data_IF_619058553161
#
_entry.id   IF_619058553161
#
_cell.length_a   1.000
_cell.length_b   1.000
_cell.length_c   1.000
_cell.angle_alpha   90.00
_cell.angle_beta   90.00
_cell.angle_gamma   90.00
#
_symmetry.space_group_name_H-M   'P 1'
#
loop_
_entity.id
_entity.type
_entity.pdbx_description
1 polymer ?
#
# COMPACT_ATOMS: atom_id res chain seq x y z
N UNK A 1 -10.06 -21.67 -18.34
CA UNK A 1 -10.69 -22.59 -19.00
C UNK A 1 -12.34 -22.23 -17.90
N UNK A 2 -13.82 -21.95 -18.59
CA UNK A 2 -14.92 -21.58 -17.73
C UNK A 2 -15.58 -23.00 -17.22
N UNK A 3 -15.45 -22.87 -15.82
CA UNK A 3 -15.99 -23.79 -14.84
C UNK A 3 -17.17 -23.29 -14.89
N UNK A 4 -17.99 -23.17 -15.86
CA UNK A 4 -19.32 -22.87 -16.57
C UNK A 4 -20.26 -24.50 -15.76
N UNK A 5 -20.61 -24.54 -14.84
CA UNK A 5 -21.13 -26.09 -14.13
C UNK A 5 -21.35 -26.63 -15.45
N UNK A 6 -21.08 -27.92 -15.14
CA UNK A 6 -21.18 -29.56 -15.88
C UNK A 6 -22.95 -29.26 -16.49
N UNK A 7 -23.64 -29.28 -15.83
CA UNK A 7 -25.15 -29.24 -15.98
C UNK A 7 -25.48 -28.34 -16.52
N UNK A 8 -25.51 -27.28 -16.40
CA UNK A 8 -25.71 -26.02 -17.51
C UNK A 8 -24.86 -25.95 -18.53
N UNK A 9 -24.04 -26.01 -18.78
CA UNK A 9 -23.26 -26.47 -20.07
C UNK A 9 -23.35 -27.65 -20.83
N UNK A 10 -24.36 -28.43 -20.36
CA UNK A 10 -24.61 -29.73 -20.86
C UNK A 10 -26.20 -29.65 -20.88
N UNK A 11 -27.00 -28.50 -20.29
CA UNK A 11 -28.52 -28.31 -20.81
C UNK A 11 -29.28 -29.06 -21.56
N UNK A 12 -28.47 -29.62 -22.83
CA UNK A 12 -28.63 -29.92 -24.22
C UNK A 12 -29.23 -31.56 -24.43
N UNK A 13 -27.76 -32.06 -23.55
CA UNK A 13 -27.87 -33.45 -22.50
C UNK A 13 -29.26 -34.03 -22.19
N UNK A 14 -29.33 -32.88 -21.49
CA UNK A 14 -30.67 -33.58 -20.50
C UNK A 14 -31.57 -32.92 -20.69
N UNK A 15 -32.01 -32.18 -21.43
CA UNK A 15 -33.51 -31.37 -21.61
C UNK A 15 -34.11 -32.18 -22.54
N UNK A 16 -33.48 -33.58 -23.24
CA UNK A 16 -34.36 -34.49 -24.02
C UNK A 16 -35.24 -35.36 -22.89
N UNK A 17 -34.18 -35.36 -21.69
CA UNK A 17 -35.12 -36.80 -20.47
C UNK A 17 -35.94 -35.83 -19.93
N UNK A 18 -36.46 -34.80 -19.49
CA UNK A 18 -37.30 -33.78 -19.13
C UNK A 18 -38.24 -34.22 -20.12
N UNK A 19 -38.09 -33.54 -21.85
CA UNK A 19 -39.53 -33.61 -22.32
C UNK A 19 -39.74 -35.28 -22.38
N UNK A 20 -38.75 -36.19 -21.97
CA UNK A 20 -39.46 -37.55 -22.45
C UNK A 20 -40.30 -37.91 -21.18
N UNK A 21 -39.21 -37.47 -19.72
CA UNK A 21 -40.27 -37.43 -18.16
C UNK A 21 -41.42 -36.74 -18.45
N UNK A 22 -41.71 -35.81 -18.85
CA UNK A 22 -43.12 -34.79 -19.35
C UNK A 22 -44.02 -35.31 -20.02
N UNK A 23 -43.85 -36.21 -20.93
CA UNK A 23 -44.62 -36.99 -21.53
C UNK A 23 -44.72 -38.19 -21.18
N UNK A 24 -43.68 -38.55 -20.69
CA UNK A 24 -44.51 -39.89 -19.20
C UNK A 24 -45.49 -39.88 -18.68
N UNK A 25 -45.04 -38.48 -18.00
CA UNK A 25 -46.23 -38.09 -16.93
C UNK A 25 -47.60 -37.97 -17.61
N UNK A 26 -47.97 -37.16 -18.73
CA UNK A 26 -49.20 -36.77 -18.97
C UNK A 26 -49.60 -37.80 -19.64
N UNK A 27 -48.85 -38.85 -20.67
CA UNK A 27 -49.33 -39.65 -20.93
C UNK A 27 -49.70 -41.15 -20.30
N UNK A 28 -49.64 -41.20 -19.32
CA UNK A 28 -49.65 -42.62 -18.36
C UNK A 28 -51.28 -42.49 -17.46
N UNK A 29 -51.46 -43.73 -17.71
CA UNK A 29 -53.30 -43.97 -17.25
C UNK A 29 -53.01 -44.52 -15.84
N UNK A 30 -51.76 -44.50 -15.51
CA UNK A 30 -51.17 -44.97 -14.15
C UNK A 30 -50.96 -44.33 -13.06
N UNK A 31 -52.09 -43.75 -12.22
CA UNK A 31 -51.55 -42.55 -11.10
C UNK A 31 -50.06 -43.08 -10.50
N UNK A 32 -49.69 -44.14 -9.99
CA UNK A 32 -48.21 -44.36 -9.81
C UNK A 32 -47.57 -43.57 -10.50
N UNK A 33 -47.33 -44.13 -11.63
CA UNK A 33 -46.12 -43.48 -12.75
C UNK A 33 -45.90 -42.33 -13.02
N UNK A 34 -47.35 -41.60 -12.89
CA UNK A 34 -47.59 -40.49 -13.51
C UNK A 34 -46.93 -39.77 -11.97
N UNK A 35 -47.54 -39.45 -10.67
CA UNK A 35 -46.80 -39.18 -9.87
C UNK A 35 -45.22 -39.17 -9.35
N UNK A 36 -44.96 -40.71 -9.36
CA UNK A 36 -43.34 -41.01 -9.63
C UNK A 36 -42.87 -39.58 -10.75
N UNK A 37 -42.84 -39.62 -12.53
CA UNK A 37 -42.58 -38.82 -13.13
C UNK A 37 -42.60 -37.07 -12.84
N UNK A 38 -44.09 -36.85 -12.15
CA UNK A 38 -43.98 -35.69 -12.00
C UNK A 38 -43.56 -35.12 -10.21
N UNK A 39 -43.06 -35.96 -9.45
CA UNK A 39 -42.48 -35.58 -8.20
C UNK A 39 -40.56 -35.83 -8.72
N UNK A 40 -40.60 -36.63 -9.61
CA UNK A 40 -38.83 -36.46 -10.41
C UNK A 40 -38.90 -35.42 -11.08
N UNK A 41 -39.45 -34.85 -11.52
CA UNK A 41 -39.59 -33.71 -12.61
C UNK A 41 -39.68 -32.21 -12.03
N UNK A 42 -40.30 -32.35 -10.71
CA UNK A 42 -40.28 -31.26 -9.43
C UNK A 42 -38.93 -31.39 -8.53
N UNK A 43 -38.52 -32.20 -8.17
CA UNK A 43 -37.04 -32.29 -7.78
C UNK A 43 -35.92 -32.01 -8.55
N UNK A 44 -35.86 -32.83 -9.55
CA UNK A 44 -34.81 -32.25 -10.74
C UNK A 44 -34.69 -30.44 -11.14
N UNK A 45 -36.16 -29.29 -11.02
CA UNK A 45 -36.38 -28.63 -11.46
C UNK A 45 -35.53 -27.91 -10.39
N UNK A 46 -36.00 -28.64 -8.98
CA UNK A 46 -35.83 -27.88 -7.14
C UNK A 46 -33.81 -27.59 -7.24
N UNK A 47 -33.81 -28.95 -7.80
CA UNK A 47 -32.26 -29.11 -7.55
C UNK A 47 -31.30 -27.92 -8.24
N UNK A 48 -32.11 -28.03 -9.89
CA UNK A 48 -31.25 -26.66 -10.95
C UNK A 48 -31.49 -25.62 -10.49
N UNK A 49 -32.94 -25.13 -9.60
CA UNK A 49 -32.95 -23.99 -8.93
C UNK A 49 -31.87 -23.93 -8.18
N UNK A 50 -31.80 -24.72 -7.08
CA UNK A 50 -30.58 -24.65 -6.21
C UNK A 50 -29.22 -24.48 -6.53
N UNK A 51 -28.71 -25.13 -7.86
CA UNK A 51 -27.75 -25.40 -8.14
C UNK A 51 -27.54 -23.86 -8.71
N UNK A 52 -28.11 -23.07 -9.66
CA UNK A 52 -28.12 -21.80 -9.66
C UNK A 52 -27.87 -21.19 -8.63
N UNK A 53 -28.66 -21.10 -7.51
CA UNK A 53 -28.36 -20.00 -6.61
C UNK A 53 -27.55 -20.12 -5.60
N UNK A 54 -26.84 -21.78 -5.87
CA UNK A 54 -25.46 -21.56 -5.14
C UNK A 54 -24.32 -21.17 -6.23
N UNK A 55 -24.44 -20.84 -7.16
CA UNK A 55 -23.27 -20.36 -8.38
C UNK A 55 -23.18 -19.15 -8.41
N UNK A 56 -24.84 -18.49 -8.02
CA UNK A 56 -24.64 -16.88 -7.46
C UNK A 56 -24.13 -16.68 -6.27
N UNK A 57 -24.43 -17.20 -5.44
CA UNK A 57 -24.12 -17.19 -3.75
C UNK A 57 -22.17 -17.59 -3.78
N UNK A 58 -21.77 -18.45 -4.35
CA UNK A 58 -19.97 -18.52 -4.74
C UNK A 58 -19.80 -17.53 -5.39
N UNK A 59 -20.20 -17.00 -6.78
CA UNK A 59 -19.46 -15.77 -7.15
C UNK A 59 -19.85 -14.45 -6.18
N UNK A 60 -20.85 -14.18 -5.50
CA UNK A 60 -20.89 -13.67 -4.54
C UNK A 60 -20.06 -13.51 -3.12
N UNK A 61 -19.64 -14.40 -2.83
CA UNK A 61 -18.74 -15.00 -1.60
C UNK A 61 -17.17 -14.71 -2.27
N UNK A 62 -16.95 -15.52 -3.69
CA UNK A 62 -15.80 -15.15 -4.55
C UNK A 62 -15.51 -13.52 -4.63
N UNK A 63 -16.37 -12.86 -4.83
CA UNK A 63 -16.37 -10.89 -5.06
C UNK A 63 -16.10 -10.32 -3.48
N UNK A 64 -16.95 -10.89 -2.44
CA UNK A 64 -16.53 -10.24 -1.38
C UNK A 64 -14.99 -10.52 -0.84
N UNK A 65 -14.32 -12.11 -0.98
CA UNK A 65 -13.41 -12.13 -0.40
C UNK A 65 -11.93 -11.03 -1.35
N UNK A 66 -12.41 -11.24 -2.32
CA UNK A 66 -11.71 -10.21 -3.41
C UNK A 66 -11.88 -8.74 -3.14
N UNK A 67 -12.78 -8.38 -2.78
CA UNK A 67 -12.69 -6.87 -1.91
C UNK A 67 -11.85 -7.03 -0.67
N UNK A 68 -11.96 -7.81 0.31
CA UNK A 68 -11.78 -7.77 1.62
C UNK A 68 -9.90 -7.95 1.59
N UNK A 69 -9.54 -8.68 0.37
CA UNK A 69 -8.18 -9.00 -0.19
C UNK A 69 -8.10 -7.21 -0.59
N UNK A 70 -8.57 -6.70 -1.38
CA UNK A 70 -8.05 -5.22 -1.48
C UNK A 70 -8.59 -4.20 -0.70
N UNK A 71 -9.46 -4.65 0.38
CA UNK A 71 -9.19 -2.96 1.81
C UNK A 71 -7.58 -3.78 2.51
N UNK A 72 -7.29 -4.83 2.77
CA UNK A 72 -6.24 -5.19 3.28
C UNK A 72 -4.83 -4.91 2.43
N UNK A 73 -4.96 -4.82 1.28
CA UNK A 73 -4.13 -4.08 0.40
C UNK A 73 -3.89 -2.35 0.17
N UNK A 74 -5.15 -1.94 0.51
CA UNK A 74 -4.92 -0.72 0.86
C UNK A 74 -4.85 -0.14 2.29
N UNK A 75 -4.85 -0.28 3.00
CA UNK A 75 -4.73 -0.57 4.54
C UNK A 75 -2.90 -0.62 4.59
N UNK A 76 -2.74 -1.82 3.97
CA UNK A 76 -0.92 -1.96 3.85
C UNK A 76 -0.52 -0.40 2.99
N UNK A 77 -0.94 -0.35 2.07
CA UNK A 77 -0.24 1.06 1.51
C UNK A 77 -0.40 2.06 2.37
N UNK A 78 -1.79 2.44 2.68
CA UNK A 78 -2.04 3.73 3.87
C UNK A 78 -0.83 3.13 4.89
N UNK A 79 -0.70 2.01 5.76
CA UNK A 79 -0.03 2.14 6.89
C UNK A 79 1.69 2.49 6.68
N UNK A 80 2.06 2.68 5.07
CA UNK A 80 3.15 2.79 4.66
C UNK A 80 3.23 4.57 4.28
N UNK A 81 2.38 4.67 3.83
CA UNK A 81 2.20 6.27 3.29
C UNK A 81 1.92 7.02 5.07
N UNK A 82 1.63 6.86 5.99
CA UNK A 82 0.84 7.09 6.99
C UNK A 82 2.78 7.12 7.74
N UNK A 83 3.27 5.72 7.85
CA UNK A 83 4.68 6.22 8.61
C UNK A 83 5.54 7.07 8.17
N UNK A 84 5.43 6.99 6.39
CA UNK A 84 6.60 7.87 6.21
C UNK A 84 5.83 9.58 6.12
N UNK A 85 4.93 9.73 6.01
CA UNK A 85 4.28 10.87 6.05
C UNK A 85 4.55 11.18 7.96
N UNK A 86 4.54 10.90 8.96
CA UNK A 86 4.93 11.24 9.84
C UNK A 86 5.87 11.09 10.26
N UNK A 87 7.33 10.49 9.54
CA UNK A 87 8.70 10.89 9.77
C UNK A 87 8.67 12.12 9.05
N UNK A 88 8.25 12.50 7.88
CA UNK A 88 8.04 13.68 7.23
C UNK A 88 8.25 15.14 8.20
N UNK A 89 6.76 14.86 8.81
CA UNK A 89 5.67 16.22 9.25
C UNK A 89 7.02 16.19 10.65
N UNK A 90 7.17 15.23 11.45
CA UNK A 90 8.60 15.24 12.53
C UNK A 90 9.89 16.12 11.75
N UNK A 91 10.03 16.23 10.64
CA UNK A 91 11.49 16.54 10.18
C UNK A 91 11.30 18.37 9.47
N UNK A 92 9.60 18.58 9.66
CA UNK A 92 9.06 19.97 9.57
C UNK A 92 8.70 20.66 10.20
N UNK A 93 8.30 19.74 11.78
CA UNK A 93 7.49 20.66 12.44
C UNK A 93 8.41 22.25 12.96
N UNK A 94 9.69 22.04 12.93
CA UNK A 94 11.23 22.68 13.53
C UNK A 94 11.19 23.77 12.54
N UNK A 95 11.09 25.14 13.30
CA UNK A 95 11.37 25.99 12.42
C UNK A 95 12.22 27.03 13.57
N UNK A 96 13.82 26.80 13.32
CA UNK A 96 14.83 27.56 14.13
C UNK A 96 15.81 28.10 13.22
N UNK A 97 16.49 29.24 14.12
CA UNK A 97 17.01 30.15 12.53
C UNK A 97 18.34 29.27 12.74
N UNK A 98 18.87 28.23 12.75
CA UNK A 98 19.70 27.54 12.55
C UNK A 98 19.82 26.66 11.28
N UNK A 99 18.63 26.20 11.05
CA UNK A 99 18.07 25.67 9.57
C UNK A 99 19.42 25.47 8.47
N UNK A 100 20.19 27.22 8.58
CA UNK A 100 20.74 27.19 7.44
C UNK A 100 21.84 26.07 7.31
N UNK A 101 22.99 25.90 8.65
CA UNK A 101 24.27 25.69 8.61
C UNK A 101 23.84 24.42 8.93
N UNK A 102 22.32 23.32 8.90
CA UNK A 102 21.94 22.15 9.21
C UNK A 102 21.25 22.05 7.74
N UNK A 103 21.31 22.62 7.05
CA UNK A 103 20.95 22.56 5.49
C UNK A 103 19.17 22.66 5.16
N UNK A 104 18.52 22.42 6.34
CA UNK A 104 17.27 22.71 6.70
C UNK A 104 16.33 20.80 7.37
N UNK A 105 18.02 20.09 7.37
CA UNK A 105 17.33 18.79 7.71
C UNK A 105 17.50 18.91 9.09
N UNK A 106 16.64 18.59 9.89
CA UNK A 106 16.28 18.39 11.31
C UNK A 106 16.02 16.88 11.30
N UNK A 107 16.31 15.47 11.33
CA UNK A 107 15.91 14.51 11.38
C UNK A 107 16.17 13.37 12.74
N UNK A 108 15.20 13.53 13.49
CA UNK A 108 15.36 12.99 14.97
C UNK A 108 15.51 11.48 14.94
N UNK A 109 16.26 10.55 16.19
CA UNK A 109 16.15 9.54 15.93
C UNK A 109 14.59 9.00 15.45
N UNK A 110 15.14 7.92 14.23
CA UNK A 110 13.55 7.86 13.54
C UNK A 110 13.26 6.56 13.85
N UNK A 111 12.14 5.93 14.77
CA UNK A 111 11.72 4.72 15.15
C UNK A 111 10.24 4.78 14.15
N UNK A 112 10.23 3.83 13.16
CA UNK A 112 9.16 3.58 12.56
C UNK A 112 8.82 2.07 13.12
N UNK A 113 7.44 2.27 13.73
CA UNK A 113 6.55 0.76 14.00
C UNK A 113 6.11 0.27 12.85
N UNK A 114 5.95 -0.58 11.79
CA UNK A 114 5.47 -0.95 10.65
C UNK A 114 4.02 -2.17 11.84
N UNK A 115 3.17 -1.91 11.03
CA UNK A 115 2.14 -2.84 12.25
C UNK A 115 1.53 -3.77 11.27
N UNK A 116 2.20 -3.50 9.96
CA UNK A 116 1.68 -4.99 8.93
C UNK A 116 2.60 -5.39 8.41
N UNK A 117 2.47 -7.15 8.22
CA UNK A 117 3.45 -7.56 7.54
C UNK A 117 3.64 -7.36 6.11
N UNK A 118 4.64 -8.01 5.36
CA UNK A 118 4.75 -7.98 3.73
C UNK A 118 4.01 -7.70 3.18
N UNK A 119 3.42 -7.34 1.48
CA UNK A 119 2.51 -8.16 0.62
C UNK A 119 2.91 -9.52 -0.02
N UNK A 120 1.48 -10.19 0.06
CA UNK A 120 1.16 -11.17 -0.68
C UNK A 120 1.10 -11.61 -1.53
N UNK A 121 1.61 -10.96 -3.12
CA UNK A 121 1.17 -11.16 -4.27
C UNK A 121 0.42 -12.00 -4.49
N UNK A 122 0.28 -12.99 -4.14
CA UNK A 122 -0.38 -14.36 -4.59
C UNK A 122 -2.24 -14.26 -3.76
N UNK A 123 -2.46 -13.61 -2.86
CA UNK A 123 -3.72 -13.09 -2.21
C UNK A 123 -4.71 -12.06 -3.74
N UNK A 124 -3.79 -11.48 -4.16
CA UNK A 124 -4.24 -10.54 -4.93
C UNK A 124 -4.61 -10.45 -6.21
N UNK A 125 -5.50 -11.15 -6.76
CA UNK A 125 -6.32 -12.06 -7.76
C UNK A 125 -6.53 -10.87 -9.11
N UNK A 126 -7.31 -9.83 -8.06
CA UNK A 126 -7.97 -8.49 -8.36
C UNK A 126 -6.91 -7.62 -9.40
N UNK A 127 -5.52 -7.68 -9.00
CA UNK A 127 -4.68 -6.75 -9.95
C UNK A 127 -4.56 -7.46 -11.10
N UNK A 128 -4.29 -8.99 -11.27
CA UNK A 128 -3.77 -9.45 -12.33
C UNK A 128 -5.23 -9.66 -13.46
N UNK A 129 -6.49 -9.72 -12.47
CA UNK A 129 -8.08 -9.62 -13.79
C UNK A 129 -7.69 -7.82 -14.15
N UNK A 130 -7.61 -6.74 -13.29
CA UNK A 130 -7.37 -5.69 -13.50
C UNK A 130 -6.65 -5.24 -14.66
N UNK A 131 -5.09 -6.03 -14.74
CA UNK A 131 -4.13 -5.68 -15.83
C UNK A 131 -4.55 -6.49 -17.04
N UNK A 132 -5.32 -7.63 -16.97
CA UNK A 132 -5.82 -8.36 -18.41
C UNK A 132 -6.72 -7.45 -18.89
N UNK A 133 -7.62 -7.17 -18.01
CA UNK A 133 -9.36 -6.01 -18.56
C UNK A 133 -8.39 -4.75 -19.13
N UNK A 134 -6.92 -3.86 -18.91
CA UNK A 134 -6.52 -3.00 -19.26
C UNK A 134 -6.25 -2.94 -20.41
N UNK A 135 -5.45 -4.26 -20.77
CA UNK A 135 -5.19 -4.29 -22.19
C UNK A 135 -6.30 -4.57 -23.31
N UNK A 136 -7.16 -4.53 -22.76
CA UNK A 136 -8.43 -4.69 -23.81
C UNK A 136 -8.69 -3.01 -24.02
N UNK A 137 -8.64 -2.06 -22.95
CA UNK A 137 -9.00 -0.66 -23.33
C UNK A 137 -7.68 -0.39 -23.73
N UNK A 138 -7.42 0.18 -25.17
CA UNK A 138 -6.43 1.06 -25.83
C UNK A 138 -5.98 2.04 -25.04
N UNK A 139 -4.84 2.44 -24.50
CA UNK A 139 -3.82 3.65 -24.28
C UNK A 139 -3.18 4.02 -22.98
N UNK A 140 -3.51 3.29 -22.14
CA UNK A 140 -3.33 3.96 -20.11
C UNK A 140 -2.91 2.72 -19.75
N UNK A 141 -1.64 2.88 -19.54
CA UNK A 141 -0.92 2.15 -18.44
C UNK A 141 -0.65 2.61 -16.88
N UNK A 142 -1.81 2.24 -16.70
CA UNK A 142 -2.05 2.28 -15.53
C UNK A 142 -0.89 1.72 -14.36
N UNK A 143 0.18 2.41 -13.89
CA UNK A 143 1.41 1.64 -12.89
C UNK A 143 0.70 1.15 -11.64
N UNK A 144 -0.48 1.84 -11.23
CA UNK A 144 -1.02 0.99 -9.97
C UNK A 144 -1.72 -0.73 -10.37
N UNK A 145 -1.25 -0.68 -11.59
CA UNK A 145 -2.40 -1.74 -12.18
C UNK A 145 -1.15 -3.06 -12.16
N UNK A 146 0.03 -2.81 -12.23
CA UNK A 146 1.39 -3.49 -12.30
C UNK A 146 1.81 -4.06 -10.88
N UNK A 147 1.99 -5.21 -11.08
CA UNK A 147 2.79 -5.93 -9.85
C UNK A 147 3.89 -5.63 -9.67
N UNK A 148 4.70 -5.45 -10.43
CA UNK A 148 6.34 -4.96 -10.12
C UNK A 148 6.05 -3.34 -9.90
N UNK A 149 5.19 -2.51 -9.76
CA UNK A 149 5.25 -1.14 -9.25
C UNK A 149 4.87 -1.46 -7.80
N UNK A 150 4.24 -2.35 -7.05
CA UNK A 150 4.14 -2.27 -5.82
C UNK A 150 5.37 -3.36 -5.11
N UNK A 151 6.10 -4.09 -6.04
CA UNK A 151 7.57 -4.97 -5.42
C UNK A 151 8.47 -4.03 -5.69
N UNK A 152 8.50 -2.77 -6.46
CA UNK A 152 9.82 -1.66 -5.98
C UNK A 152 9.57 -0.92 -4.55
N UNK A 153 7.89 -0.75 -4.98
CA UNK A 153 7.60 0.25 -3.37
C UNK A 153 7.92 -0.53 -2.21
N UNK A 154 7.51 -1.57 -1.78
CA UNK A 154 8.45 -2.10 -0.94
C UNK A 154 9.49 -2.75 -1.15
N UNK A 155 10.39 -2.63 -2.11
CA UNK A 155 11.97 -2.63 -1.72
C UNK A 155 12.24 -1.56 -1.44
N UNK A 156 11.92 -0.50 -2.14
CA UNK A 156 12.25 1.00 -1.78
C UNK A 156 11.88 1.21 0.05
N UNK A 157 10.80 0.76 0.28
CA UNK A 157 10.25 0.89 1.68
C UNK A 157 11.23 0.56 2.71
N UNK A 158 11.70 -0.85 1.95
CA UNK A 158 12.94 -1.74 2.69
C UNK A 158 13.84 -0.90 3.23
N UNK A 159 14.68 -0.37 1.67
CA UNK A 159 15.90 0.06 1.44
C UNK A 159 15.67 1.41 2.32
N UNK A 160 14.82 2.67 2.42
CA UNK A 160 14.87 3.12 3.45
C UNK A 160 15.21 3.14 4.78
N UNK A 161 13.74 2.01 5.42
CA UNK A 161 14.05 1.52 6.39
C UNK A 161 15.33 1.39 6.64
N UNK A 162 16.44 0.26 6.21
CA UNK A 162 17.38 0.24 6.44
C UNK A 162 18.43 1.71 6.50
N UNK A 163 18.43 2.34 5.18
CA UNK A 163 18.76 2.97 5.34
C UNK A 163 18.91 4.15 6.79
N UNK A 164 17.51 4.23 7.18
CA UNK A 164 17.47 4.74 8.73
C UNK A 164 18.45 4.55 9.69
N UNK A 165 18.14 2.65 10.00
CA UNK A 165 18.64 2.23 11.11
C UNK A 165 20.03 2.08 10.73
N UNK A 166 20.38 2.38 9.48
CA UNK A 166 22.03 2.56 9.70
C UNK A 166 22.78 3.70 9.58
N UNK A 167 21.93 4.50 9.76
CA UNK A 167 22.19 6.55 9.95
C UNK A 167 22.30 6.16 11.60
N UNK A 168 20.85 6.00 12.24
CA UNK A 168 20.53 6.18 13.73
C UNK A 168 22.08 5.02 14.04
N UNK A 169 22.71 3.97 13.88
CA UNK A 169 23.39 3.40 14.43
C UNK A 169 24.73 4.02 14.43
N UNK A 170 24.83 4.06 12.82
CA UNK A 170 26.77 5.30 12.75
C UNK A 170 26.65 5.95 13.49
N UNK A 171 25.32 6.96 14.12
CA UNK A 171 25.50 8.21 14.70
C UNK A 171 25.24 7.98 16.34
N UNK A 172 24.77 6.67 16.30
CA UNK A 172 24.19 6.32 17.69
C UNK A 172 24.92 7.04 19.04
N UNK A 173 25.97 6.77 19.26
CA UNK A 173 27.37 7.25 20.40
C UNK A 173 26.98 8.78 20.31
N UNK A 174 27.23 9.45 19.27
CA UNK A 174 27.19 10.75 18.65
C UNK A 174 25.38 11.42 18.81
N UNK A 175 24.99 10.89 19.02
CA UNK A 175 23.29 11.17 19.62
C UNK A 175 23.31 11.20 20.96
N UNK A 176 23.74 9.95 21.44
CA UNK A 176 23.52 9.99 23.07
C UNK A 176 24.37 10.90 23.64
N UNK A 177 25.71 11.31 23.38
CA UNK A 177 26.62 12.51 23.90
C UNK A 177 26.10 13.57 23.70
N UNK A 178 24.83 14.12 22.67
CA UNK A 178 24.54 15.49 22.19
C UNK A 178 23.02 14.99 23.31
N UNK A 179 22.64 14.08 23.45
CA UNK A 179 21.63 14.16 24.45
C UNK A 179 21.92 14.27 25.79
N UNK A 180 22.93 13.94 26.32
CA UNK A 180 23.88 14.06 27.31
C UNK A 180 24.39 15.81 27.35
N UNK A 181 24.54 16.65 26.85
CA UNK A 181 25.53 18.41 26.57
C UNK A 181 23.85 19.05 26.41
N UNK A 182 22.64 18.75 25.77
CA UNK A 182 21.81 19.27 25.68
C UNK A 182 20.74 19.58 27.07
N UNK A 183 20.49 20.78 26.88
CA UNK A 183 19.36 21.05 28.53
C UNK A 183 17.87 20.30 28.28
N UNK A 184 17.71 19.96 27.11
CA UNK A 184 16.08 19.05 26.79
C UNK A 184 16.10 17.55 26.19
N UNK A 185 17.13 17.18 27.01
CA UNK A 185 17.65 15.53 26.48
C UNK A 185 16.59 14.47 27.29
N UNK A 186 15.37 14.15 26.66
CA UNK A 186 14.89 13.26 27.61
C UNK A 186 13.33 13.56 26.62
N UNK A 187 12.55 14.58 26.17
CA UNK A 187 11.59 14.65 25.36
C UNK A 187 11.41 14.15 24.11
N UNK A 188 10.29 13.30 23.15
CA UNK A 188 10.42 12.32 22.36
C UNK A 188 10.86 13.73 21.21
N UNK A 189 10.86 14.57 21.29
CA UNK A 189 11.31 15.52 19.77
C UNK A 189 12.77 16.02 20.50
N UNK A 190 13.88 15.87 20.24
CA UNK A 190 14.73 16.28 20.69
C UNK A 190 15.40 16.83 19.27
N UNK A 191 15.70 18.41 19.37
CA UNK A 191 16.32 18.75 18.16
C UNK A 191 17.52 19.54 18.31
N UNK A 192 18.97 18.94 18.84
CA UNK A 192 20.42 19.33 18.63
C UNK A 192 20.24 20.39 17.58
N UNK A 193 20.89 21.73 17.96
CA UNK A 193 21.64 22.41 16.89
C UNK A 193 22.83 22.27 16.55
N UNK A 194 23.63 23.14 15.54
CA UNK A 194 24.72 23.19 15.01
C UNK A 194 25.80 23.51 16.16
N UNK A 195 25.60 24.04 16.91
CA UNK A 195 26.29 24.41 18.18
C UNK A 195 26.40 23.44 18.70
N UNK A 196 25.62 22.66 19.35
CA UNK A 196 25.76 21.24 20.07
C UNK A 196 26.11 20.17 18.78
N UNK A 197 26.01 19.90 18.23
CA UNK A 197 26.82 19.12 17.35
C UNK A 197 27.80 19.48 16.96
N UNK A 198 28.88 20.73 16.72
CA UNK A 198 30.08 21.16 16.62
C UNK A 198 30.78 20.74 17.83
N UNK A 199 30.51 20.77 19.36
CA UNK A 199 31.40 20.04 20.67
C UNK A 199 31.60 18.62 20.68
N UNK A 200 31.36 18.09 20.26
CA UNK A 200 31.05 16.74 20.02
C UNK A 200 31.36 15.30 18.81
N UNK A 201 31.28 16.62 17.57
CA UNK A 201 31.49 15.67 16.62
C UNK A 201 32.32 16.42 15.51
N UNK A 202 33.15 16.22 14.63
CA UNK A 202 34.27 16.57 13.75
C UNK A 202 33.35 17.42 12.61
N UNK A 203 33.38 18.26 11.54
CA UNK A 203 32.93 19.01 10.67
C UNK A 203 32.67 17.63 9.76
N UNK A 204 33.66 16.55 9.16
CA UNK A 204 33.81 15.90 8.75
C UNK A 204 32.65 14.99 8.53
N UNK A 205 32.35 14.52 10.15
CA UNK A 205 31.43 13.76 10.58
C UNK A 205 30.09 14.58 10.56
N UNK A 206 30.10 15.37 10.87
CA UNK A 206 28.74 16.34 10.28
C UNK A 206 27.95 16.35 9.10
N UNK A 207 29.12 16.34 8.08
CA UNK A 207 29.28 16.39 6.63
C UNK A 207 28.51 15.49 6.41
N UNK A 208 29.07 13.89 6.52
CA UNK A 208 28.60 13.00 6.74
C UNK A 208 27.54 12.22 7.13
N UNK A 209 27.25 12.75 8.59
CA UNK A 209 25.54 12.59 9.02
C UNK A 209 24.47 13.47 8.03
N UNK A 210 24.56 15.22 7.46
CA UNK A 210 23.88 15.91 6.76
C UNK A 210 23.25 14.86 5.04
N UNK A 211 24.43 14.33 4.20
CA UNK A 211 24.62 13.78 3.69
C UNK A 211 23.53 12.64 3.63
N UNK A 212 23.73 11.58 4.35
CA UNK A 212 22.69 10.70 4.89
C UNK A 212 21.16 11.03 5.24
N UNK A 213 21.45 12.01 5.74
CA UNK A 213 19.90 12.70 6.09
C UNK A 213 19.30 13.16 5.17
N UNK A 214 19.81 13.79 3.72
CA UNK A 214 19.58 14.09 3.18
C UNK A 214 19.22 13.02 1.97
N UNK A 215 19.78 11.82 1.80
CA UNK A 215 19.35 11.25 0.87
C UNK A 215 18.19 10.31 1.72
N UNK A 216 18.35 10.31 2.68
CA UNK A 216 17.11 9.54 3.57
C UNK A 216 15.64 10.50 3.12
N UNK A 217 15.78 11.92 3.48
CA UNK A 217 14.60 12.72 3.02
C UNK A 217 14.32 12.56 2.04
N UNK A 218 15.08 12.67 0.62
CA UNK A 218 14.86 12.70 -0.76
C UNK A 218 13.88 11.19 -0.60
N UNK A 219 14.82 10.06 -0.50
CA UNK A 219 14.22 8.95 -0.59
C UNK A 219 12.43 9.08 -0.31
N UNK A 220 12.25 9.31 0.78
CA UNK A 220 11.05 9.46 2.20
C UNK A 220 10.10 10.71 1.22
N UNK A 221 10.48 11.43 0.40
CA UNK A 221 9.43 12.42 -0.61
C UNK A 221 9.01 11.55 -1.74
N UNK A 222 10.11 11.02 -2.10
CA UNK A 222 9.96 9.93 -3.28
C UNK A 222 8.16 8.62 -3.23
N UNK A 223 8.87 8.26 -2.11
CA UNK A 223 7.64 7.29 -1.79
C UNK A 223 6.83 7.88 -1.67
N UNK A 224 6.34 8.96 -0.90
CA UNK A 224 5.44 9.72 -0.45
C UNK A 224 4.35 9.98 -1.86
N UNK A 225 5.04 10.71 -2.82
CA UNK A 225 5.10 10.80 -4.03
C UNK A 225 3.90 9.15 -4.88
N UNK A 226 4.58 8.80 -4.32
CA UNK A 226 4.68 7.14 -5.31
C UNK A 226 3.46 5.90 -4.45
N UNK A 227 3.17 6.41 -3.45
CA UNK A 227 2.53 6.28 -2.81
C UNK A 227 1.00 7.09 -3.25
N UNK A 228 1.30 8.13 -2.82
CA UNK A 228 0.21 9.11 -3.31
C UNK A 228 -0.78 8.63 -4.91
N UNK A 229 0.45 8.32 -5.76
CA UNK A 229 -0.15 8.35 -7.27
C UNK A 229 -0.69 6.93 -7.57
N UNK A 230 -0.09 6.26 -7.02
CA UNK A 230 -0.74 4.29 -7.10
C UNK A 230 -1.83 4.82 -5.85
N UNK A 231 -2.15 5.17 -5.02
CA UNK A 231 -3.56 4.86 -4.51
C UNK A 231 -4.43 5.89 -5.18
N UNK A 232 -4.19 6.89 -5.81
CA UNK A 232 -5.11 7.74 -6.55
C UNK A 232 -5.48 6.73 -7.77
N UNK A 233 -4.48 6.35 -8.52
CA UNK A 233 -4.80 5.63 -10.09
C UNK A 233 -5.22 3.94 -9.53
N UNK A 234 -5.29 3.56 -8.24
CA UNK A 234 -5.98 2.36 -7.93
C UNK A 234 -7.91 2.73 -7.21
N UNK A 235 -7.69 4.43 -7.04
CA UNK A 235 -9.13 4.81 -6.75
C UNK A 235 -10.08 4.74 -7.83
N UNK A 236 -9.10 5.52 -8.69
CA UNK A 236 -9.39 5.15 -10.27
C UNK A 236 -9.48 4.53 -11.35
N UNK A 237 -8.91 2.91 -10.80
CA UNK A 237 -9.12 2.20 -11.24
C UNK A 237 -10.25 0.92 -11.20
N UNK A 238 -11.20 1.73 -9.35
CA UNK A 238 -11.64 0.14 -9.23
C UNK A 238 -13.05 -0.39 -9.47
N UNK A 239 -13.41 0.69 -10.56
CA UNK A 239 -14.53 -0.15 -11.63
C UNK A 239 -14.07 -0.99 -12.63
N UNK A 240 -12.40 -0.89 -12.59
CA UNK A 240 -12.14 -2.65 -13.87
C UNK A 240 -11.77 -3.29 -13.07
N UNK A 241 -11.52 -3.22 -11.55
CA UNK A 241 -10.99 -4.52 -10.90
C UNK A 241 -12.06 -4.64 -10.29
N UNK A 242 -13.26 -4.67 -10.14
CA UNK A 242 -14.73 -5.19 -9.90
C UNK A 242 -15.60 -5.24 -10.56
N UNK A 243 -16.35 -5.84 -10.47
CA UNK A 243 -17.65 -6.30 -10.84
C UNK A 243 -18.59 -4.88 -10.75
N UNK A 244 -19.66 -4.40 -11.88
CA UNK A 244 -20.88 -3.17 -11.79
C UNK A 244 -21.72 -3.09 -10.34
N UNK A 245 -22.12 -4.76 -10.39
CA UNK A 245 -22.89 -5.22 -8.51
C UNK A 245 -21.75 -4.76 -7.47
N UNK A 246 -20.32 -4.73 -7.24
CA UNK A 246 -19.26 -4.57 -6.21
C UNK A 246 -19.13 -3.06 -5.94
N UNK A 247 -18.88 -2.39 -7.33
CA UNK A 247 -18.73 -1.11 -7.36
C UNK A 247 -20.27 -0.62 -7.03
N UNK A 248 -20.96 -0.74 -7.24
CA UNK A 248 -22.49 -0.68 -6.54
C UNK A 248 -22.62 -0.20 -5.46
N UNK A 249 -22.23 -1.24 -4.87
CA UNK A 249 -22.28 -1.97 -3.19
C UNK A 249 -21.29 -1.06 -2.50
N UNK A 250 -20.49 -0.75 -2.99
CA UNK A 250 -18.82 -0.82 -1.75
C UNK A 250 -18.40 0.72 -2.65
N UNK A 251 -18.61 0.99 -3.81
CA UNK A 251 -17.76 2.00 -4.32
C UNK A 251 -17.86 3.12 -3.71
N UNK A 252 -18.19 3.64 -2.54
CA UNK A 252 -18.27 4.74 -1.67
C UNK A 252 -17.12 4.59 -0.48
N UNK A 253 -16.78 2.88 0.01
CA UNK A 253 -15.69 2.82 1.39
C UNK A 253 -14.61 2.89 0.98
N UNK A 254 -14.07 3.01 -0.15
CA UNK A 254 -12.07 3.05 -0.28
C UNK A 254 -11.85 4.67 -0.67
N UNK A 255 -11.75 5.44 -0.03
CA UNK A 255 -10.69 6.48 0.33
C UNK A 255 -9.52 6.58 1.39
N UNK A 256 -8.68 6.04 0.61
CA UNK A 256 -7.37 6.44 1.83
C UNK A 256 -7.15 8.06 1.90
N UNK A 257 -7.84 8.87 2.72
CA UNK A 257 -6.90 9.81 3.53
C UNK A 257 -5.98 10.86 2.10
N UNK A 258 -5.81 10.99 1.32
CA UNK A 258 -4.57 11.56 0.25
C UNK A 258 -4.91 13.23 1.21
N UNK A 259 -3.27 12.96 1.99
CA UNK A 259 -3.37 14.80 2.30
C UNK A 259 -2.68 15.78 0.79
N UNK A 260 -3.14 16.81 0.99
CA UNK A 260 -2.18 17.98 -0.40
C UNK A 260 -0.77 17.78 0.71
N UNK A 261 0.16 17.13 0.42
CA UNK A 261 1.30 16.96 0.89
C UNK A 261 2.40 17.75 0.07
N UNK A 262 2.45 19.13 0.43
CA UNK A 262 3.52 19.69 0.17
C UNK A 262 5.08 19.25 0.05
N UNK A 263 5.85 19.27 -1.43
CA UNK A 263 7.01 18.59 -1.57
C UNK A 263 7.53 19.36 -0.28
N UNK A 264 8.37 18.84 0.97
CA UNK A 264 8.13 19.73 2.57
C UNK A 264 9.77 19.94 2.52
N UNK A 265 10.71 19.38 1.88
CA UNK A 265 11.94 19.60 2.22
C UNK A 265 12.20 20.46 0.79
N UNK A 266 13.13 21.83 1.04
CA UNK A 266 13.94 22.73 -0.21
C UNK A 266 15.05 22.52 0.39
N UNK A 267 15.80 21.91 -0.22
CA UNK A 267 17.85 21.84 -0.20
C UNK A 267 18.04 23.01 -0.12
N UNK A 268 18.97 23.60 0.79
CA UNK A 268 19.15 24.89 1.10
C UNK A 268 21.03 24.63 0.58
N UNK A 269 21.84 25.31 -0.39
CA UNK A 269 22.88 25.13 -0.67
C UNK A 269 23.73 26.22 0.25
N UNK A 270 24.30 25.85 1.22
CA UNK A 270 25.66 26.71 1.81
C UNK A 270 26.65 27.73 0.85
N UNK A 271 26.11 28.66 0.92
CA UNK A 271 27.32 30.01 0.83
C UNK A 271 28.53 29.50 1.13
N UNK A 272 29.70 30.05 0.47
CA UNK A 272 31.30 29.76 -0.19
C UNK A 272 31.82 30.55 1.40
N UNK A 273 31.03 31.15 1.80
CA UNK A 273 31.21 31.79 3.26
C UNK A 273 31.32 30.54 4.57
N UNK A 274 29.63 30.32 4.37
CA UNK A 274 29.20 29.56 5.42
C UNK A 274 30.24 28.24 5.77
N UNK A 275 30.72 27.69 4.43
CA UNK A 275 31.37 25.99 4.09
C UNK A 275 32.98 27.22 4.59
N UNK A 276 33.74 27.93 4.53
CA UNK A 276 34.40 28.17 5.13
C UNK A 276 34.30 28.85 6.68
N UNK A 277 33.68 29.06 7.24
CA UNK A 277 33.61 29.32 8.47
C UNK A 277 33.09 28.12 9.15
N UNK A 278 32.80 26.61 8.45
CA UNK A 278 32.55 25.23 8.74
C UNK A 278 34.05 24.65 8.38
N UNK A 279 34.67 25.27 7.84
CA UNK A 279 36.03 24.77 7.44
C UNK A 279 37.01 25.37 8.15
N UNK A 280 36.81 26.78 9.17
CA UNK A 280 37.84 27.40 10.06
C UNK A 280 38.36 26.30 11.07
N UNK A 281 39.78 27.11 11.33
CA UNK A 281 40.27 26.24 12.47
C UNK A 281 39.84 26.58 13.93
N UNK A 282 38.58 27.83 14.07
CA UNK A 282 38.80 28.16 15.45
C UNK A 282 37.20 28.03 15.66
N UNK A 283 36.20 27.07 14.81
CA UNK A 283 35.16 26.21 15.00
C UNK A 283 35.44 25.29 15.71
N UNK A 284 34.84 24.47 16.58
CA UNK A 284 34.95 23.88 17.94
C UNK A 284 35.71 22.42 17.51
N UNK A 285 37.15 22.22 17.35
CA UNK A 285 37.27 21.72 17.77
C UNK A 285 37.33 20.87 19.01
N UNK A 286 36.63 19.30 18.89
CA UNK A 286 36.33 19.02 20.09
C UNK A 286 37.97 18.43 20.69
N UNK A 287 38.15 19.20 21.95
CA UNK A 287 39.05 18.64 22.88
C UNK A 287 40.10 17.93 22.80
N UNK A 288 41.46 18.34 22.90
CA UNK A 288 42.21 17.71 23.26
C UNK A 288 42.40 16.89 24.54
#
# INVERSE_FOLDING_TARGET
MKNTNFLYGNFWLWFPFWILLLIVALFTENDLIEGLAASLLLMCLAAMATFHNMDINEKKKKSREELDDYIEFLEIISSRYLAIRKLCDLCNEVTVNDSRFTRGLQVPELTVTTLHTGIKYSKYNFLIKAMLNQEKMKGKRYKALDVITYTDLELRYHNLMSMIEKRNCAHNEIMKKISGVSPYGGEEFFYPNFKEFSQIMSFYELSSFLEQTEKIIIEMNYLIFDYQEVTEHLKNSFAFMFSPEAVREFGGIFEVPLYEDKLKFSYVELSETEVSVLKGSRYPNPIA
#
